data_IF_099958415738
#
_entry.id   IF_099958415738
#
_cell.length_a   1.000
_cell.length_b   1.000
_cell.length_c   1.000
_cell.angle_alpha   90.00
_cell.angle_beta   90.00
_cell.angle_gamma   90.00
#
_symmetry.space_group_name_H-M   'P 1'
#
loop_
_entity.id
_entity.type
_entity.pdbx_description
1 polymer ?
#
# COMPACT_ATOMS: atom_id res chain seq x y z
N UNK A 1 0.02 -11.23 -11.20
CA UNK A 1 1.32 -9.92 -10.70
C UNK A 1 0.57 -8.79 -10.70
N UNK A 2 0.94 -7.80 -9.73
CA UNK A 2 0.11 -6.67 -9.97
C UNK A 2 0.98 -5.93 -10.54
N UNK A 3 -0.13 -4.74 -11.08
CA UNK A 3 0.10 -3.75 -12.20
C UNK A 3 -0.33 -2.31 -11.89
N UNK A 4 0.32 -1.42 -11.36
CA UNK A 4 0.39 -0.35 -11.16
C UNK A 4 0.40 0.80 -12.41
N UNK A 5 -0.40 1.48 -12.88
CA UNK A 5 -0.02 2.94 -13.80
C UNK A 5 -0.52 3.87 -12.92
N UNK A 6 0.28 4.97 -13.22
CA UNK A 6 0.11 6.32 -12.60
C UNK A 6 0.45 7.49 -13.61
N UNK A 7 -0.32 8.27 -13.74
CA UNK A 7 -0.56 9.86 -14.65
C UNK A 7 -0.71 10.68 -13.32
N UNK A 8 0.34 11.38 -13.78
CA UNK A 8 0.50 12.52 -12.54
C UNK A 8 0.48 14.18 -13.46
N UNK A 9 -0.28 15.23 -13.36
CA UNK A 9 -0.29 16.22 -13.70
C UNK A 9 -0.49 16.25 -15.24
N UNK A 10 -1.18 15.20 -15.89
CA UNK A 10 -1.55 15.08 -17.37
C UNK A 10 -2.37 15.66 -17.56
N UNK A 11 -3.64 15.98 -17.04
CA UNK A 11 -4.46 16.27 -17.40
C UNK A 11 -4.82 17.34 -16.02
N UNK A 12 -5.82 18.18 -16.78
CA UNK A 12 -6.06 19.79 -16.24
C UNK A 12 -6.99 19.33 -14.84
N UNK A 13 -7.72 18.76 -15.19
CA UNK A 13 -8.91 18.48 -14.34
C UNK A 13 -8.69 17.35 -13.24
N UNK A 14 -7.53 16.33 -13.49
CA UNK A 14 -7.24 15.24 -12.61
C UNK A 14 -6.15 15.16 -12.43
N UNK A 15 -4.87 15.41 -11.55
CA UNK A 15 -4.03 16.09 -11.29
C UNK A 15 -3.30 14.61 -10.83
N UNK A 16 -4.15 13.55 -10.46
CA UNK A 16 -3.58 12.05 -10.25
C UNK A 16 -4.65 11.03 -10.69
N UNK A 17 -4.17 10.03 -11.80
CA UNK A 17 -4.78 9.49 -12.39
C UNK A 17 -4.28 8.01 -11.88
N UNK A 18 -4.42 6.96 -11.33
CA UNK A 18 -4.20 5.99 -10.80
C UNK A 18 -4.95 4.73 -11.23
N UNK A 19 -4.47 3.71 -12.01
CA UNK A 19 -5.27 2.46 -12.05
C UNK A 19 -4.06 0.93 -12.06
N UNK A 20 -5.07 -0.01 -11.13
CA UNK A 20 -4.32 -1.09 -10.18
C UNK A 20 -4.80 -2.07 -10.54
N UNK A 21 -3.95 -3.55 -10.24
CA UNK A 21 -5.03 -4.38 -10.33
C UNK A 21 -4.43 -5.11 -9.05
N UNK A 22 -4.95 -5.81 -7.87
CA UNK A 22 -4.55 -6.66 -6.92
C UNK A 22 -4.57 -8.10 -7.42
N UNK A 23 -3.66 -8.91 -7.09
CA UNK A 23 -3.12 -9.85 -7.72
C UNK A 23 -3.29 -11.03 -6.51
N UNK A 24 -4.34 -11.64 -5.42
CA UNK A 24 -4.52 -12.18 -4.60
C UNK A 24 -5.42 -13.20 -4.49
N UNK A 25 -5.19 -14.26 -3.63
CA UNK A 25 -6.43 -15.28 -3.47
C UNK A 25 -7.63 -14.81 -3.39
N UNK A 26 -8.68 -15.46 -4.30
CA UNK A 26 -10.17 -14.96 -4.10
C UNK A 26 -10.43 -15.45 -2.38
N UNK A 27 -9.90 -16.59 -1.81
CA UNK A 27 -10.28 -16.49 -0.28
C UNK A 27 -9.50 -15.79 0.87
N UNK A 28 -9.18 -14.65 0.27
CA UNK A 28 -8.67 -13.69 1.26
C UNK A 28 -9.69 -12.76 0.99
N UNK A 29 -9.88 -12.09 2.63
CA UNK A 29 -10.76 -11.52 2.55
C UNK A 29 -10.81 -10.04 2.20
N UNK A 30 -11.22 -9.39 1.42
CA UNK A 30 -11.17 -8.11 0.94
C UNK A 30 -12.41 -7.01 1.17
N UNK A 31 -12.39 -5.85 1.64
CA UNK A 31 -13.38 -4.77 1.84
C UNK A 31 -13.16 -3.86 0.57
N UNK A 32 -14.33 -3.84 -0.12
CA UNK A 32 -14.09 -2.59 -1.29
C UNK A 32 -13.66 -0.95 -0.41
N UNK A 33 -13.35 -0.50 -1.48
CA UNK A 33 -12.61 1.19 -1.36
C UNK A 33 -13.87 2.22 -0.19
N UNK A 34 -13.46 2.51 1.23
CA UNK A 34 -14.40 2.97 1.62
C UNK A 34 -13.63 3.86 2.39
N UNK A 35 -14.10 4.91 2.96
CA UNK A 35 -13.12 5.81 4.39
C UNK A 35 -13.65 5.13 5.48
N UNK A 36 -12.33 4.52 6.15
CA UNK A 36 -11.58 3.89 7.26
C UNK A 36 -12.64 4.69 8.66
N UNK A 37 -13.11 3.65 9.54
CA UNK A 37 -13.63 4.33 10.76
C UNK A 37 -12.38 4.77 11.59
N UNK A 38 -11.33 4.16 11.40
CA UNK A 38 -10.46 4.02 12.06
C UNK A 38 -9.22 4.98 12.01
N UNK A 39 -9.11 5.69 10.72
CA UNK A 39 -8.10 6.10 10.48
C UNK A 39 -8.27 7.06 9.15
N UNK A 40 -7.60 7.93 8.89
CA UNK A 40 -7.83 9.42 7.70
C UNK A 40 -7.70 8.91 6.77
N UNK A 41 -8.20 7.38 5.82
CA UNK A 41 -7.69 6.82 4.91
C UNK A 41 -8.82 6.71 4.07
N UNK A 42 -8.96 6.30 2.39
CA UNK A 42 -9.69 6.15 1.55
C UNK A 42 -8.98 4.97 1.11
N UNK A 43 -9.40 3.44 1.31
CA UNK A 43 -8.83 2.53 0.49
C UNK A 43 -9.75 1.43 0.41
N UNK A 44 -9.48 0.74 -0.36
CA UNK A 44 -9.84 -1.09 0.07
C UNK A 44 -9.34 -1.67 1.42
N UNK A 45 -9.70 -2.61 1.84
CA UNK A 45 -8.71 -3.00 2.70
C UNK A 45 -8.97 -4.50 3.35
N UNK A 46 -7.62 -4.85 3.29
CA UNK A 46 -7.54 -6.69 3.68
C UNK A 46 -7.96 -6.99 4.92
N UNK A 47 -9.20 -7.78 5.13
CA UNK A 47 -9.95 -7.84 6.36
C UNK A 47 -8.75 -9.21 6.92
N UNK A 48 -7.87 -9.59 6.46
CA UNK A 48 -7.00 -10.81 7.20
C UNK A 48 -5.80 -9.28 7.71
N UNK A 49 -5.09 -9.00 7.40
CA UNK A 49 -4.16 -8.04 7.89
C UNK A 49 -4.51 -6.99 8.43
N UNK A 50 -5.84 -6.81 7.91
CA UNK A 50 -6.19 -4.71 8.33
C UNK A 50 -5.55 -3.87 7.71
N UNK A 51 -4.42 -3.98 6.89
CA UNK A 51 -3.82 -3.33 5.81
C UNK A 51 -4.46 -3.03 4.36
N UNK A 52 -3.65 -2.17 3.85
CA UNK A 52 -4.14 -2.00 2.41
C UNK A 52 -3.11 -2.15 1.78
N UNK A 53 -3.10 -2.04 0.08
CA UNK A 53 -1.82 -2.48 -0.47
C UNK A 53 -1.80 -0.77 -1.72
N UNK A 54 -3.13 -0.18 -1.54
CA UNK A 54 -2.61 1.44 -2.33
C UNK A 54 -4.22 2.14 -1.55
N UNK A 55 -4.05 3.42 -1.36
CA UNK A 55 -4.49 4.59 -0.69
C UNK A 55 -4.45 5.44 -0.50
N UNK A 56 -5.55 6.66 -0.19
CA UNK A 56 -5.22 8.19 -0.24
C UNK A 56 -5.64 8.16 1.41
N UNK A 57 -5.03 9.44 1.78
CA UNK A 57 -5.49 9.94 2.79
C UNK A 57 -6.02 11.27 2.78
N UNK A 58 -6.75 12.10 3.61
CA UNK A 58 -7.08 13.05 4.31
C UNK A 58 -6.38 14.39 4.09
N UNK A 59 -4.90 13.72 3.65
CA UNK A 59 -4.70 15.14 3.89
C UNK A 59 -3.43 15.06 2.56
N UNK A 60 -3.81 14.42 1.76
CA UNK A 60 -3.53 14.25 0.44
C UNK A 60 -2.60 13.63 0.05
N UNK A 61 -1.90 12.63 0.55
CA UNK A 61 -1.10 11.50 0.46
C UNK A 61 -1.57 10.26 -0.04
N UNK A 62 -0.83 9.78 -1.19
CA UNK A 62 -1.11 8.53 -1.90
C UNK A 62 -0.30 7.90 -1.90
N UNK A 63 -0.22 6.22 -1.82
CA UNK A 63 0.57 5.35 -1.25
C UNK A 63 -0.23 4.18 -1.87
N UNK A 64 0.88 3.11 -2.59
CA UNK A 64 0.56 1.84 -2.93
C UNK A 64 1.94 0.56 -2.95
N UNK A 65 1.40 -0.21 -2.98
CA UNK A 65 2.45 -1.24 -3.00
C UNK A 65 2.23 -2.36 -3.76
N UNK A 66 3.27 -3.25 -4.62
CA UNK A 66 2.98 -4.32 -5.51
C UNK A 66 3.33 -5.63 -5.39
N UNK A 67 2.85 -6.65 -4.81
CA UNK A 67 3.53 -7.92 -4.49
C UNK A 67 4.35 -8.14 -5.93
N UNK A 68 5.91 -8.36 -5.07
CA UNK A 68 6.78 -9.26 -5.70
C UNK A 68 6.54 -10.66 -5.46
N UNK A 69 6.27 -11.42 -6.33
CA UNK A 69 6.48 -12.86 -5.89
C UNK A 69 8.30 -13.47 -6.55
N UNK A 70 8.72 -13.78 -5.55
CA UNK A 70 9.99 -14.57 -5.91
C UNK A 70 9.52 -16.04 -5.79
N UNK A 71 9.71 -16.45 -6.93
CA UNK A 71 9.68 -18.11 -7.37
C UNK A 71 10.90 -18.34 -6.91
N UNK A 72 11.17 -18.64 -5.88
CA UNK A 72 12.55 -19.54 -5.52
C UNK A 72 11.62 -20.86 -4.79
N UNK A 73 12.18 -22.07 -5.01
CA UNK A 73 12.10 -23.15 -4.37
C UNK A 73 13.24 -23.38 -2.66
N UNK A 74 12.07 -23.76 -2.14
CA UNK A 74 12.66 -23.10 -0.70
C UNK A 74 12.44 -21.91 0.15
N UNK A 75 11.47 -21.12 -0.20
CA UNK A 75 11.19 -19.76 0.18
C UNK A 75 10.88 -20.39 1.23
N UNK A 76 11.38 -19.49 2.29
CA UNK A 76 10.77 -19.19 3.94
C UNK A 76 9.57 -18.75 4.05
N UNK A 77 8.79 -19.40 5.05
CA UNK A 77 7.49 -18.80 5.70
C UNK A 77 8.07 -17.55 6.20
N UNK A 78 7.32 -16.41 5.63
CA UNK A 78 7.48 -15.09 6.12
C UNK A 78 7.81 -14.94 7.07
N UNK A 79 8.74 -15.04 7.92
CA UNK A 79 8.79 -14.62 9.38
C UNK A 79 8.43 -13.14 9.75
N UNK A 80 7.57 -12.71 10.29
CA UNK A 80 6.86 -11.52 10.77
C UNK A 80 7.80 -10.26 9.95
N UNK A 81 7.63 -10.08 9.04
CA UNK A 81 7.98 -8.99 8.15
C UNK A 81 6.78 -8.31 8.98
N UNK A 82 6.86 -7.12 8.55
CA UNK A 82 5.64 -6.21 9.26
C UNK A 82 5.08 -6.26 7.68
N UNK A 83 3.45 -6.74 7.53
CA UNK A 83 2.82 -6.47 6.33
C UNK A 83 2.97 -5.40 5.68
N UNK A 84 3.58 -5.54 4.43
CA UNK A 84 3.35 -4.62 3.58
C UNK A 84 2.40 -3.84 3.23
N UNK A 85 1.21 -4.02 3.65
CA UNK A 85 -0.24 -3.47 3.64
C UNK A 85 0.45 -2.38 5.14
N UNK A 86 1.00 -2.07 6.04
CA UNK A 86 1.21 -1.69 6.88
C UNK A 86 2.27 -0.59 6.79
N UNK A 87 3.31 -0.66 5.39
CA UNK A 87 3.83 0.03 4.96
C UNK A 87 3.02 1.51 4.68
N UNK A 88 1.82 0.96 3.58
CA UNK A 88 0.96 1.84 3.21
C UNK A 88 0.00 2.94 4.07
N UNK A 89 -0.28 1.92 4.89
CA UNK A 89 -1.35 2.76 6.15
C UNK A 89 -0.06 3.51 6.84
N UNK A 90 1.15 2.85 7.07
CA UNK A 90 1.85 3.91 8.07
C UNK A 90 2.02 5.57 7.54
N UNK A 91 2.64 4.99 6.63
CA UNK A 91 2.72 6.72 5.54
C UNK A 91 1.40 7.21 5.43
N UNK A 92 0.44 6.69 4.97
CA UNK A 92 -0.77 7.66 4.92
C UNK A 92 -1.07 8.24 6.31
N UNK A 93 -0.92 7.34 7.04
CA UNK A 93 -2.05 8.15 8.57
C UNK A 93 0.07 9.10 9.42
N UNK A 94 0.65 9.19 8.65
CA UNK A 94 2.10 9.92 9.18
C UNK A 94 2.57 11.27 8.72
N UNK A 95 2.93 12.51 9.28
CA UNK A 95 3.45 13.80 9.00
C UNK A 95 4.66 13.54 8.47
N UNK A 96 4.99 13.08 8.11
CA UNK A 96 6.52 12.90 7.70
C UNK A 96 6.48 13.19 6.26
N UNK A 97 7.44 14.02 5.90
CA UNK A 97 7.66 13.77 4.87
C UNK A 97 8.16 12.30 4.18
N UNK A 98 8.01 12.45 2.72
CA UNK A 98 8.33 11.02 1.53
C UNK A 98 9.77 11.20 2.28
N UNK A 99 10.81 11.93 2.49
CA UNK A 99 12.14 11.15 2.71
C UNK A 99 12.56 11.16 3.94
N UNK A 100 11.79 11.28 4.81
CA UNK A 100 11.96 11.17 6.78
C UNK A 100 10.95 9.74 6.44
N UNK A 101 10.28 9.55 5.76
CA UNK A 101 8.87 8.50 5.83
C UNK A 101 10.44 6.82 5.38
N UNK A 102 10.69 6.97 4.42
CA UNK A 102 11.70 6.51 3.09
C UNK A 102 12.64 6.37 4.42
N UNK A 103 13.78 7.07 5.11
CA UNK A 103 14.46 6.89 5.90
C UNK A 103 14.72 5.92 7.05
N UNK A 104 13.31 6.22 7.73
CA UNK A 104 12.50 5.24 8.73
C UNK A 104 12.18 3.73 8.44
N UNK A 105 11.88 3.96 6.90
CA UNK A 105 11.62 2.25 6.45
C UNK A 105 12.71 1.88 6.36
N UNK A 106 14.22 2.22 5.76
CA UNK A 106 15.12 1.72 5.40
C UNK A 106 15.78 1.36 6.43
N UNK A 107 15.88 2.31 7.83
CA UNK A 107 16.56 1.54 9.28
C UNK A 107 15.99 0.74 9.57
N UNK A 108 14.85 -0.10 9.21
CA UNK A 108 13.95 -1.17 10.04
C UNK A 108 14.41 -2.63 9.01
N UNK A 109 14.66 -2.54 7.93
CA UNK A 109 15.17 -3.11 6.83
C UNK A 109 16.27 -3.84 7.62
N UNK A 110 16.30 -5.53 7.21
CA UNK A 110 17.58 -6.17 7.25
C UNK A 110 18.29 -5.71 5.78
N UNK A 111 19.64 -5.49 5.79
CA UNK A 111 20.09 -6.02 5.01
C UNK A 111 20.34 -6.69 3.98
#
# INVERSE_FOLDING_TARGET
MCLLAVAFQTQIDCPLIVTSNRDEFYRRPTEPMHWWPDAPILAGRDAEAGGTWMGLSRSGRFAAVTNFRQLVAGAMPETKALSRGHLVTGFLSSEKTVEQWADSIAATMPD
#
